data_IF_063702471087
#
_entry.id   IF_063702471087
#
_cell.length_a   1.000
_cell.length_b   1.000
_cell.length_c   1.000
_cell.angle_alpha   90.00
_cell.angle_beta   90.00
_cell.angle_gamma   90.00
#
_symmetry.space_group_name_H-M   'P 1'
#
loop_
_entity.id
_entity.type
_entity.pdbx_description
1 polymer ?
#
# COMPACT_ATOMS: atom_id res chain seq x y z
N UNK A 1 12.95 -39.19 -48.00
CA UNK A 1 12.07 -38.17 -46.87
C UNK A 1 13.16 -37.12 -46.29
N UNK A 2 13.44 -36.43 -46.63
CA UNK A 2 14.62 -35.44 -45.74
C UNK A 2 13.59 -34.85 -44.91
N UNK A 3 14.23 -35.24 -43.35
CA UNK A 3 13.78 -34.72 -42.14
C UNK A 3 14.02 -33.37 -41.87
N UNK A 4 12.82 -32.14 -42.05
CA UNK A 4 13.57 -30.74 -41.52
C UNK A 4 14.16 -31.00 -40.10
N UNK A 5 15.30 -30.95 -39.85
CA UNK A 5 16.01 -30.51 -39.04
C UNK A 5 16.05 -29.15 -38.77
N UNK A 6 15.09 -28.24 -37.63
CA UNK A 6 15.63 -26.91 -36.95
C UNK A 6 16.63 -26.98 -36.46
N UNK A 7 17.60 -25.80 -36.70
CA UNK A 7 18.29 -25.59 -35.94
C UNK A 7 17.91 -24.56 -35.03
N UNK A 8 18.20 -24.83 -33.70
CA UNK A 8 17.81 -23.57 -33.11
C UNK A 8 18.99 -23.00 -32.00
N UNK A 9 19.32 -21.73 -32.37
CA UNK A 9 20.34 -20.92 -31.49
C UNK A 9 19.60 -20.42 -30.28
N UNK A 10 20.87 -19.69 -29.65
CA UNK A 10 20.06 -18.35 -28.76
C UNK A 10 19.51 -17.81 -28.68
N UNK A 11 19.16 -17.11 -29.93
CA UNK A 11 17.83 -15.74 -30.34
C UNK A 11 16.39 -16.70 -30.13
N UNK A 12 16.45 -18.08 -30.83
CA UNK A 12 15.53 -18.83 -30.69
C UNK A 12 14.39 -19.43 -29.24
N UNK A 13 16.00 -19.56 -28.43
CA UNK A 13 15.88 -19.77 -27.06
C UNK A 13 14.95 -18.40 -26.09
N UNK A 14 15.67 -17.28 -26.34
CA UNK A 14 15.32 -16.00 -25.94
C UNK A 14 13.77 -15.88 -26.22
N UNK A 15 13.25 -15.88 -27.37
CA UNK A 15 12.14 -15.91 -28.17
C UNK A 15 11.21 -16.63 -27.69
N UNK A 16 11.90 -17.85 -27.24
CA UNK A 16 10.81 -19.06 -27.01
C UNK A 16 10.31 -18.40 -25.15
N UNK A 17 11.30 -18.64 -24.14
CA UNK A 17 11.24 -17.77 -23.32
C UNK A 17 10.60 -16.90 -22.74
N UNK A 18 10.28 -15.50 -24.01
CA UNK A 18 9.50 -14.20 -23.95
C UNK A 18 8.03 -14.59 -23.81
N UNK A 19 8.17 -15.49 -25.15
CA UNK A 19 6.34 -16.40 -25.45
C UNK A 19 6.30 -16.89 -24.33
N UNK A 20 6.56 -17.46 -23.22
CA UNK A 20 6.17 -18.31 -22.27
C UNK A 20 6.27 -17.47 -20.89
N UNK A 21 6.84 -16.37 -20.82
CA UNK A 21 6.99 -15.14 -19.59
C UNK A 21 5.89 -14.30 -19.87
N UNK A 22 5.73 -13.82 -21.30
CA UNK A 22 4.20 -13.23 -21.47
C UNK A 22 2.81 -14.00 -21.46
N UNK A 23 2.97 -15.14 -21.84
CA UNK A 23 1.68 -16.34 -21.57
C UNK A 23 1.82 -16.63 -20.37
N UNK A 24 2.87 -16.03 -19.52
CA UNK A 24 2.49 -16.50 -17.93
C UNK A 24 1.60 -15.38 -17.12
N UNK A 25 1.64 -14.06 -17.62
CA UNK A 25 1.39 -13.12 -17.63
C UNK A 25 -0.09 -12.44 -18.02
N UNK A 26 -1.06 -13.88 -18.90
CA UNK A 26 -1.95 -13.48 -19.69
C UNK A 26 -2.20 -13.11 -21.34
N UNK A 27 -1.05 -13.26 -21.94
CA UNK A 27 -0.78 -12.49 -23.08
C UNK A 27 -1.74 -13.89 -24.27
N UNK A 28 -2.13 -13.30 -25.09
CA UNK A 28 -2.39 -14.32 -25.85
C UNK A 28 -1.66 -15.01 -26.45
N UNK A 29 -1.15 -15.55 -27.80
CA UNK A 29 -0.02 -15.85 -28.55
C UNK A 29 -0.65 -14.88 -29.52
N UNK A 30 -1.31 -14.37 -30.24
CA UNK A 30 -1.86 -13.65 -31.29
C UNK A 30 -1.50 -11.94 -30.74
N UNK A 31 -1.97 -11.98 -29.67
CA UNK A 31 -0.98 -10.57 -29.18
C UNK A 31 0.43 -10.48 -28.76
N UNK A 32 1.03 -11.63 -28.31
CA UNK A 32 2.66 -11.98 -28.73
C UNK A 32 3.20 -11.22 -29.93
N UNK A 33 2.63 -12.27 -31.06
CA UNK A 33 2.98 -12.06 -32.43
C UNK A 33 3.23 -10.79 -32.98
N UNK A 34 1.30 -9.96 -32.35
CA UNK A 34 1.75 -9.08 -32.74
C UNK A 34 3.18 -7.89 -32.46
N UNK A 35 3.36 -7.81 -31.22
CA UNK A 35 4.68 -7.12 -30.11
C UNK A 35 5.61 -7.40 -31.08
N UNK A 36 5.91 -8.75 -31.52
CA UNK A 36 6.89 -9.21 -32.20
C UNK A 36 7.09 -8.69 -33.48
N UNK A 37 6.52 -8.66 -34.11
CA UNK A 37 6.04 -7.98 -35.56
C UNK A 37 6.04 -6.47 -35.70
N UNK A 38 5.18 -6.06 -34.37
CA UNK A 38 5.83 -4.22 -34.32
C UNK A 38 7.20 -3.43 -34.24
N UNK A 39 8.27 -4.85 -33.92
CA UNK A 39 9.44 -4.78 -33.67
C UNK A 39 10.68 -5.73 -34.57
N UNK A 40 10.37 -5.47 -35.84
CA UNK A 40 11.03 -6.78 -36.37
C UNK A 40 12.75 -6.33 -36.96
N UNK A 41 13.35 -5.20 -36.15
CA UNK A 41 14.67 -5.51 -35.90
C UNK A 41 15.39 -5.38 -34.61
N UNK A 42 14.02 -5.52 -33.44
CA UNK A 42 14.86 -5.75 -32.07
C UNK A 42 15.37 -7.47 -31.85
N UNK A 43 15.97 -8.12 -31.21
CA UNK A 43 16.37 -9.79 -31.10
C UNK A 43 15.29 -9.21 -29.35
N UNK A 44 14.34 -10.93 -29.65
CA UNK A 44 13.81 -11.05 -28.37
C UNK A 44 13.95 -10.93 -27.14
N UNK A 45 15.67 -10.41 -26.76
CA UNK A 45 16.64 -9.96 -25.65
C UNK A 45 16.18 -8.89 -25.37
N UNK A 46 15.85 -7.88 -26.55
CA UNK A 46 15.84 -6.61 -26.12
C UNK A 46 14.27 -6.13 -25.88
N UNK A 47 13.35 -7.28 -26.71
CA UNK A 47 12.00 -6.58 -26.48
C UNK A 47 11.57 -7.53 -24.95
N UNK A 48 11.79 -8.29 -24.55
CA UNK A 48 12.02 -8.54 -23.15
C UNK A 48 12.68 -8.06 -21.89
N UNK A 49 13.87 -7.34 -22.65
CA UNK A 49 14.37 -6.01 -21.24
C UNK A 49 13.38 -5.21 -21.13
N UNK A 50 12.90 -4.62 -22.47
CA UNK A 50 12.20 -3.57 -22.69
C UNK A 50 10.74 -3.35 -21.72
N UNK A 51 10.08 -5.17 -21.75
CA UNK A 51 9.05 -5.54 -20.96
C UNK A 51 9.61 -5.51 -19.65
N UNK A 52 10.56 -6.17 -19.28
CA UNK A 52 10.77 -6.20 -17.63
C UNK A 52 11.32 -4.77 -17.56
N UNK A 53 11.80 -3.75 -18.07
CA UNK A 53 12.01 -2.19 -17.23
C UNK A 53 10.69 -1.64 -17.14
N UNK A 54 9.94 -1.80 -18.01
CA UNK A 54 8.52 -1.78 -17.74
C UNK A 54 7.44 -2.13 -16.33
N UNK A 55 8.03 -3.28 -15.99
CA UNK A 55 7.65 -3.75 -14.53
C UNK A 55 8.50 -3.73 -13.66
N UNK A 56 9.44 -2.48 -13.54
CA UNK A 56 10.31 -2.34 -12.99
C UNK A 56 9.68 -1.29 -11.45
N UNK A 57 9.03 -0.43 -11.92
CA UNK A 57 8.49 0.36 -10.58
C UNK A 57 7.70 -0.55 -9.81
N UNK A 58 7.05 -1.66 -10.40
CA UNK A 58 6.24 -2.50 -9.87
C UNK A 58 6.77 -3.79 -9.01
N UNK A 59 7.67 -4.21 -9.10
CA UNK A 59 8.70 -5.17 -8.49
C UNK A 59 8.49 -5.44 -6.97
N UNK A 60 7.93 -6.27 -6.59
CA UNK A 60 8.40 -6.36 -5.05
C UNK A 60 9.53 -6.05 -4.22
N UNK A 61 9.51 -5.81 -3.06
CA UNK A 61 10.66 -5.25 -1.99
C UNK A 61 11.62 -7.14 -2.21
N UNK A 62 13.40 -6.93 -2.67
CA UNK A 62 14.01 -7.48 -2.57
C UNK A 62 14.03 -8.26 -1.79
N UNK A 63 14.29 -9.78 -1.69
CA UNK A 63 14.18 -10.75 -0.57
C UNK A 63 15.48 -10.90 0.36
N UNK A 64 15.76 -10.72 1.11
CA UNK A 64 16.86 -11.04 1.73
C UNK A 64 17.04 -12.30 2.74
N UNK A 65 18.38 -12.48 2.25
CA UNK A 65 18.95 -14.11 2.63
C UNK A 65 20.01 -13.77 3.64
N UNK A 66 19.59 -14.80 5.12
CA UNK A 66 20.08 -14.32 6.19
C UNK A 66 20.38 -15.46 6.97
N UNK A 67 21.11 -15.86 8.31
CA UNK A 67 21.37 -16.85 9.19
C UNK A 67 19.96 -16.40 10.10
N UNK A 68 19.91 -17.93 10.60
CA UNK A 68 18.91 -18.12 11.80
C UNK A 68 19.01 -17.17 12.99
N UNK A 69 20.41 -16.90 13.56
CA UNK A 69 20.46 -15.80 14.28
C UNK A 69 20.49 -13.99 14.03
N UNK A 70 20.33 -14.01 12.72
CA UNK A 70 20.47 -12.56 12.11
C UNK A 70 18.67 -12.53 12.19
N UNK A 71 18.20 -13.65 11.82
CA UNK A 71 16.80 -13.81 12.00
C UNK A 71 16.43 -13.61 12.94
N UNK A 72 16.65 -13.88 13.98
CA UNK A 72 16.10 -14.38 15.26
C UNK A 72 16.50 -12.76 15.87
N UNK A 73 17.38 -12.56 15.71
CA UNK A 73 17.55 -11.15 15.88
C UNK A 73 16.49 -9.84 15.74
N UNK A 74 16.60 -9.71 14.18
CA UNK A 74 15.08 -9.21 13.65
C UNK A 74 13.92 -8.97 14.39
N UNK A 75 13.33 -10.52 14.84
CA UNK A 75 12.34 -10.57 15.47
C UNK A 75 12.52 -9.97 17.10
N UNK A 76 13.52 -10.04 17.32
CA UNK A 76 13.85 -9.61 18.93
C UNK A 76 13.99 -10.61 19.55
N UNK A 77 13.87 -11.79 19.44
CA UNK A 77 14.31 -12.90 20.15
C UNK A 77 13.16 -13.97 20.10
N UNK A 78 12.16 -13.65 19.91
CA UNK A 78 11.10 -15.00 19.66
C UNK A 78 11.26 -15.99 18.89
N UNK A 79 11.41 -16.89 18.83
CA UNK A 79 11.99 -17.89 17.29
C UNK A 79 10.39 -19.01 17.69
N UNK A 80 9.32 -18.41 17.99
CA UNK A 80 8.23 -19.14 17.53
C UNK A 80 7.34 -18.33 16.46
N UNK A 81 7.77 -17.79 15.55
CA UNK A 81 7.22 -16.83 14.22
C UNK A 81 7.63 -17.41 13.07
N UNK A 82 8.84 -18.47 13.07
CA UNK A 82 9.40 -18.58 12.06
C UNK A 82 8.38 -19.57 11.27
N UNK A 83 7.72 -20.42 11.98
CA UNK A 83 6.79 -21.88 11.00
C UNK A 83 5.27 -20.77 10.77
N UNK A 84 5.04 -20.00 11.41
CA UNK A 84 3.74 -18.42 10.85
C UNK A 84 4.24 -17.67 10.07
N UNK A 85 5.53 -17.40 9.62
CA UNK A 85 5.76 -16.83 8.56
C UNK A 85 6.25 -17.60 7.59
N UNK A 86 6.79 -19.12 7.72
CA UNK A 86 6.51 -19.70 6.36
C UNK A 86 5.31 -20.27 5.96
N UNK A 87 4.21 -20.49 6.98
CA UNK A 87 3.03 -20.72 6.63
C UNK A 87 2.84 -19.50 6.02
N UNK A 88 2.71 -18.45 6.32
CA UNK A 88 2.24 -16.71 5.84
C UNK A 88 2.83 -16.59 4.58
N UNK A 89 3.68 -17.28 3.68
CA UNK A 89 4.32 -17.01 2.31
C UNK A 89 5.42 -15.86 2.42
N UNK A 90 6.02 -15.47 3.91
CA UNK A 90 7.04 -14.34 4.18
C UNK A 90 8.10 -14.87 4.07
N UNK A 91 8.60 -15.30 4.65
CA UNK A 91 9.85 -16.49 4.60
C UNK A 91 9.65 -17.77 4.19
N UNK A 92 11.09 -18.19 3.77
CA UNK A 92 11.56 -19.44 3.15
C UNK A 92 12.85 -20.58 3.88
N UNK A 93 13.28 -21.67 4.59
CA UNK A 93 14.17 -22.13 4.88
C UNK A 93 14.98 -22.47 3.51
N UNK A 94 15.93 -22.49 3.34
CA UNK A 94 17.08 -22.12 2.18
C UNK A 94 17.81 -23.75 2.46
N UNK A 95 18.51 -23.98 1.55
CA UNK A 95 19.93 -25.01 1.32
C UNK A 95 21.12 -24.84 2.44
N UNK A 96 21.35 -25.58 3.33
CA UNK A 96 22.40 -24.81 4.31
C UNK A 96 21.77 -24.17 6.14
N UNK A 97 20.03 -23.91 6.18
CA UNK A 97 20.01 -23.38 6.90
C UNK A 97 19.37 -22.14 7.25
N UNK A 98 20.15 -21.48 6.40
CA UNK A 98 19.92 -20.39 5.36
C UNK A 98 18.14 -19.80 5.47
N UNK A 99 17.74 -18.69 5.91
CA UNK A 99 16.35 -17.86 5.43
C UNK A 99 16.01 -17.17 5.14
N UNK A 100 15.28 -17.12 3.67
CA UNK A 100 15.06 -16.02 3.08
C UNK A 100 14.14 -15.35 3.34
N UNK A 101 13.63 -13.94 3.78
CA UNK A 101 12.78 -13.23 4.00
C UNK A 101 12.30 -12.37 2.84
N UNK A 102 10.64 -12.62 2.11
CA UNK A 102 10.46 -12.32 1.18
C UNK A 102 9.86 -10.97 0.90
N UNK A 103 9.33 -10.16 2.36
CA UNK A 103 8.88 -9.01 2.49
C UNK A 103 9.58 -8.22 3.49
N UNK A 104 10.99 -7.70 3.69
CA UNK A 104 11.50 -7.39 4.74
C UNK A 104 10.68 -6.55 5.44
N UNK A 105 10.46 -5.18 4.84
CA UNK A 105 9.70 -4.20 5.53
C UNK A 105 8.60 -4.59 6.37
N UNK A 106 7.46 -5.44 5.51
CA UNK A 106 6.64 -5.65 6.70
C UNK A 106 6.92 -7.23 7.69
N UNK A 107 7.85 -7.67 7.39
CA UNK A 107 8.13 -8.67 8.57
C UNK A 107 8.81 -7.73 9.49
N UNK A 108 9.51 -6.42 9.45
CA UNK A 108 9.99 -5.73 10.21
C UNK A 108 9.21 -4.85 11.32
N UNK A 109 8.59 -4.57 10.15
CA UNK A 109 6.80 -3.72 11.20
C UNK A 109 5.78 -4.62 11.83
N UNK A 110 5.77 -5.83 11.79
CA UNK A 110 5.16 -6.82 12.47
C UNK A 110 6.14 -7.27 13.54
N UNK A 111 7.24 -7.24 13.86
CA UNK A 111 8.50 -7.85 14.50
C UNK A 111 7.96 -6.30 15.38
N UNK A 112 7.99 -4.87 15.30
CA UNK A 112 7.78 -3.82 16.10
C UNK A 112 6.42 -3.97 16.86
N UNK A 113 5.71 -4.48 15.77
CA UNK A 113 4.19 -4.51 16.27
C UNK A 113 4.11 -5.60 17.73
N UNK A 114 4.83 -6.67 17.15
CA UNK A 114 4.89 -7.84 18.48
C UNK A 114 5.47 -7.36 19.50
N UNK A 115 6.48 -6.35 19.98
CA UNK A 115 7.18 -5.56 20.97
C UNK A 115 6.42 -4.62 21.24
N UNK A 116 5.34 -4.33 21.06
CA UNK A 116 4.06 -3.20 22.00
C UNK A 116 3.20 -4.56 22.19
N UNK A 117 2.95 -5.70 22.38
CA UNK A 117 2.26 -6.14 22.80
C UNK A 117 1.41 -7.19 22.00
N UNK A 118 1.55 -6.89 20.90
CA UNK A 118 0.41 -7.42 19.41
C UNK A 118 0.50 -9.19 19.34
N UNK A 119 -0.38 -9.78 19.43
CA UNK A 119 -0.11 -10.94 19.26
C UNK A 119 0.04 -11.53 17.37
N UNK A 120 1.18 -12.62 16.99
CA UNK A 120 1.55 -12.56 15.84
C UNK A 120 0.38 -13.05 14.97
N UNK A 121 -0.22 -13.93 15.27
CA UNK A 121 -1.61 -14.36 15.03
C UNK A 121 -2.62 -13.55 14.24
N UNK A 122 -2.54 -12.65 15.36
CA UNK A 122 -3.46 -11.27 14.97
C UNK A 122 -2.52 -10.36 13.69
N UNK A 123 -1.58 -10.80 14.23
CA UNK A 123 -0.88 -9.47 13.02
C UNK A 123 -0.45 -9.90 12.03
N UNK A 124 -0.91 -11.49 11.70
CA UNK A 124 -1.13 -12.18 10.24
C UNK A 124 -2.09 -12.50 9.39
N UNK A 125 -3.00 -12.30 10.83
CA UNK A 125 -4.52 -12.41 9.88
C UNK A 125 -4.64 -10.95 9.41
N UNK A 126 -4.46 -9.98 10.28
CA UNK A 126 -4.27 -8.46 9.29
C UNK A 126 -3.60 -8.44 8.91
N UNK A 127 -2.78 -8.94 8.19
CA UNK A 127 -2.15 -8.94 6.97
C UNK A 127 -2.76 -9.45 5.58
N UNK A 128 -3.16 -10.29 6.05
CA UNK A 128 -4.15 -11.03 4.83
C UNK A 128 -4.94 -10.37 4.62
N UNK A 129 -5.81 -9.53 5.55
CA UNK A 129 -6.61 -8.99 4.99
C UNK A 129 -6.51 -7.82 4.53
N UNK A 130 -5.46 -7.05 4.79
CA UNK A 130 -5.10 -5.98 4.25
C UNK A 130 -4.68 -6.14 2.20
N UNK A 131 -3.58 -7.57 2.74
CA UNK A 131 -3.52 -8.12 1.11
C UNK A 131 -4.43 -7.97 0.19
N UNK A 132 -5.48 -9.06 0.87
CA UNK A 132 -6.73 -9.23 -0.08
C UNK A 132 -7.20 -7.73 -0.15
N UNK A 133 -7.49 -7.36 0.52
CA UNK A 133 -7.87 -5.17 0.39
C UNK A 133 -7.02 -4.55 -0.53
N UNK A 134 -5.97 -4.57 -0.63
CA UNK A 134 -4.75 -4.35 -1.50
C UNK A 134 -4.62 -4.56 -2.94
N UNK A 135 -5.36 -6.05 -3.01
CA UNK A 135 -5.87 -6.64 -4.19
C UNK A 135 -6.79 -6.35 -5.09
N UNK A 136 -7.91 -6.03 -4.58
CA UNK A 136 -9.19 -5.19 -5.23
C UNK A 136 -8.69 -4.05 -5.66
N UNK A 137 -7.93 -3.32 -4.70
CA UNK A 137 -7.79 -2.04 -5.10
C UNK A 137 -6.73 -1.83 -6.62
N UNK A 138 -5.51 -3.02 -6.43
CA UNK A 138 -4.58 -3.09 -7.44
C UNK A 138 -5.51 -3.59 -8.68
N UNK A 139 -6.42 -4.24 -8.64
CA UNK A 139 -7.29 -4.77 -9.64
C UNK A 139 -7.99 -3.37 -10.33
N UNK A 140 -7.96 -2.55 -9.45
CA UNK A 140 -9.10 -0.88 -10.00
C UNK A 140 -8.21 -0.21 -10.56
N UNK A 141 -6.78 0.03 -10.15
CA UNK A 141 -5.98 0.86 -10.40
C UNK A 141 -5.46 0.11 -12.18
N UNK A 142 -5.49 -1.51 -12.18
CA UNK A 142 -5.36 -1.95 -13.52
C UNK A 142 -6.40 -1.81 -14.74
N UNK A 143 -7.87 -2.04 -13.97
CA UNK A 143 -8.80 -1.92 -14.72
C UNK A 143 -9.03 -0.03 -15.24
N UNK A 144 -8.90 0.41 -14.50
CA UNK A 144 -8.81 2.37 -15.29
C UNK A 144 -7.67 1.98 -16.14
N UNK A 145 -6.66 1.55 -16.04
CA UNK A 145 -5.26 1.63 -17.08
C UNK A 145 -5.72 0.90 -18.47
N UNK A 146 -6.51 -0.13 -18.49
CA UNK A 146 -6.96 -0.94 -19.48
C UNK A 146 -7.97 -0.41 -20.07
N UNK A 147 -8.75 0.17 -19.35
CA UNK A 147 -9.85 1.04 -19.95
C UNK A 147 -9.33 1.72 -20.78
N UNK A 148 -9.05 2.82 -20.31
CA UNK A 148 -8.06 3.67 -20.84
C UNK A 148 -6.52 3.69 -21.76
N UNK A 149 -5.89 4.26 -21.08
CA UNK A 149 -4.59 4.18 -22.30
C UNK A 149 -4.23 3.08 -22.84
N UNK A 150 -4.40 1.87 -22.38
CA UNK A 150 -3.88 0.48 -23.04
C UNK A 150 -5.40 0.21 -23.97
N UNK A 151 -6.03 0.68 -23.95
CA UNK A 151 -7.02 0.13 -24.82
C UNK A 151 -7.55 0.99 -26.27
N UNK A 152 -6.84 2.56 -26.03
CA UNK A 152 -5.79 3.87 -26.98
C UNK A 152 -4.74 3.17 -27.82
N UNK A 153 -4.27 2.47 -26.89
CA UNK A 153 -2.78 2.22 -27.42
C UNK A 153 -2.94 0.60 -28.36
N UNK A 154 -4.24 -0.27 -28.04
CA UNK A 154 -3.95 -1.73 -29.05
C UNK A 154 -4.82 -0.92 -29.85
N UNK A 155 -6.04 -0.27 -29.91
CA UNK A 155 -6.60 0.18 -31.21
C UNK A 155 -6.13 0.83 -32.33
N UNK A 156 -4.94 1.76 -31.94
CA UNK A 156 -4.01 2.40 -32.34
C UNK A 156 -3.24 1.05 -33.39
N UNK A 157 -3.53 -0.15 -32.86
CA UNK A 157 -2.17 -0.89 -33.66
C UNK A 157 -1.15 -1.67 -32.85
N UNK A 158 -1.12 -0.92 -32.03
CA UNK A 158 0.01 -0.84 -30.88
C UNK A 158 1.39 -0.02 -31.66
N UNK A 159 1.29 1.26 -31.84
CA UNK A 159 2.42 1.92 -32.53
C UNK A 159 3.55 1.97 -31.60
N UNK A 160 4.89 1.37 -32.36
CA UNK A 160 6.11 1.07 -31.81
C UNK A 160 6.94 2.46 -30.96
N UNK A 161 6.35 3.99 -32.09
CA UNK A 161 6.56 5.08 -31.42
C UNK A 161 5.90 5.62 -30.22
N UNK A 162 4.69 4.70 -29.79
CA UNK A 162 4.15 5.22 -28.76
C UNK A 162 4.56 4.53 -27.75
N UNK A 163 5.56 3.16 -27.56
CA UNK A 163 5.65 2.62 -26.46
C UNK A 163 6.21 3.10 -25.45
N UNK A 164 7.20 4.33 -25.61
CA UNK A 164 7.53 5.02 -24.73
C UNK A 164 6.36 5.85 -23.88
N UNK A 165 5.54 6.35 -24.39
CA UNK A 165 4.41 6.83 -23.73
C UNK A 165 3.69 6.06 -22.55
N UNK A 166 3.19 4.94 -23.37
CA UNK A 166 2.98 3.81 -21.95
C UNK A 166 3.62 3.33 -21.60
N UNK A 167 5.11 3.24 -21.44
CA UNK A 167 6.10 2.87 -20.32
C UNK A 167 5.90 4.10 -19.80
N UNK A 168 6.17 5.31 -19.93
CA UNK A 168 6.16 6.65 -18.60
C UNK A 168 4.88 6.78 -18.26
N UNK A 169 4.03 6.67 -18.94
CA UNK A 169 2.54 6.13 -17.80
C UNK A 169 2.69 5.36 -17.06
N UNK A 170 3.09 4.02 -16.98
CA UNK A 170 2.61 2.75 -16.44
C UNK A 170 3.87 3.01 -14.79
N UNK A 171 5.10 3.73 -15.15
CA UNK A 171 6.17 4.38 -14.45
C UNK A 171 5.84 5.11 -13.23
N UNK A 172 4.74 6.15 -13.91
CA UNK A 172 4.22 7.38 -13.20
C UNK A 172 3.20 6.97 -12.27
N UNK A 173 2.13 6.13 -12.76
CA UNK A 173 0.80 5.41 -12.13
C UNK A 173 1.24 4.83 -10.56
N UNK A 174 2.80 3.94 -10.50
CA UNK A 174 2.73 3.54 -9.58
C UNK A 174 3.21 4.76 -8.52
N UNK A 175 4.02 5.67 -8.36
CA UNK A 175 3.89 6.45 -6.71
C UNK A 175 2.36 7.00 -7.05
N UNK A 176 1.76 7.05 -8.19
CA UNK A 176 0.63 7.69 -7.88
C UNK A 176 -0.69 6.92 -7.12
N UNK A 177 -0.64 5.69 -7.36
CA UNK A 177 -1.16 4.58 -6.62
C UNK A 177 -0.78 4.80 -5.00
N UNK A 178 0.33 4.45 -5.04
CA UNK A 178 0.55 4.61 -3.61
C UNK A 178 0.23 5.59 -2.70
N UNK A 179 0.55 6.82 -3.01
CA UNK A 179 0.22 8.42 -2.70
C UNK A 179 -1.32 8.01 -2.55
N UNK A 180 -2.25 7.48 -3.37
CA UNK A 180 -3.78 7.21 -3.16
C UNK A 180 -3.85 6.90 -1.85
N UNK A 181 -3.43 5.06 -2.14
CA UNK A 181 -3.64 4.23 -1.39
C UNK A 181 -3.16 4.69 0.38
N UNK A 182 -2.09 5.61 0.39
CA UNK A 182 -1.45 6.12 1.55
C UNK A 182 -2.45 7.29 1.58
N UNK A 183 -3.03 8.38 0.93
CA UNK A 183 -3.96 9.52 1.67
C UNK A 183 -4.95 9.07 1.90
N UNK A 184 -5.89 7.55 1.53
CA UNK A 184 -7.32 7.17 2.06
C UNK A 184 -7.22 6.08 3.29
N UNK A 185 -5.85 5.89 3.07
CA UNK A 185 -5.35 5.31 4.93
C UNK A 185 -5.35 6.32 5.91
N UNK A 186 -4.74 7.18 5.57
CA UNK A 186 -4.76 8.36 6.44
C UNK A 186 -6.07 8.96 6.93
N UNK A 187 -6.90 8.95 5.74
CA UNK A 187 -8.40 9.22 6.03
C UNK A 187 -9.04 8.53 6.88
N UNK A 188 -9.19 7.33 6.81
CA UNK A 188 -10.07 6.33 7.10
C UNK A 188 -9.59 5.61 8.55
N UNK A 189 -8.22 6.09 8.97
CA UNK A 189 -7.82 5.61 9.97
C UNK A 189 -8.36 6.88 11.80
N UNK A 190 -8.60 7.72 11.34
CA UNK A 190 -9.19 8.73 12.24
C UNK A 190 -10.54 8.46 12.98
N UNK A 191 -11.26 7.96 12.02
CA UNK A 191 -12.59 7.80 12.48
C UNK A 191 -12.75 6.47 12.82
N UNK A 192 -11.56 5.15 12.38
CA UNK A 192 -11.75 3.98 13.20
C UNK A 192 -11.06 3.80 14.73
N UNK A 193 -10.02 4.93 14.90
CA UNK A 193 -9.69 5.47 16.53
C UNK A 193 -10.75 5.98 17.08
N UNK A 194 -11.37 6.74 16.77
CA UNK A 194 -12.36 7.68 17.24
C UNK A 194 -13.96 6.68 17.61
N UNK A 195 -13.80 5.32 16.53
CA UNK A 195 -14.58 4.87 17.26
C UNK A 195 -14.24 4.15 18.42
N UNK A 196 -12.97 3.19 18.26
CA UNK A 196 -12.16 2.89 19.64
C UNK A 196 -12.55 3.67 21.22
N UNK A 197 -12.42 5.20 21.16
CA UNK A 197 -12.36 5.54 22.03
C UNK A 197 -13.42 6.03 22.38
N UNK A 198 -14.19 6.32 21.63
CA UNK A 198 -16.18 6.07 22.09
C UNK A 198 -16.47 4.74 22.45
N UNK A 199 -15.84 4.07 22.32
CA UNK A 199 -16.55 2.40 23.10
C UNK A 199 -15.52 2.59 24.57
N UNK A 200 -14.55 2.88 24.58
CA UNK A 200 -13.87 3.24 25.77
C UNK A 200 -14.67 4.01 26.70
N UNK A 201 -14.87 5.07 26.24
CA UNK A 201 -15.46 6.24 27.11
C UNK A 201 -17.23 5.30 27.79
N UNK A 202 -17.83 4.52 26.98
CA UNK A 202 -19.19 3.95 27.29
C UNK A 202 -18.62 2.99 28.23
N UNK A 203 -17.56 2.32 28.54
CA UNK A 203 -17.13 1.17 29.32
C UNK A 203 -16.95 2.12 30.95
N UNK A 204 -16.21 3.40 30.50
CA UNK A 204 -15.94 3.99 32.16
C UNK A 204 -16.85 4.54 32.26
N UNK A 205 -18.13 4.65 32.04
CA UNK A 205 -18.93 5.30 32.03
C UNK A 205 -18.78 6.93 32.33
N UNK A 206 -19.92 7.71 32.63
CA UNK A 206 -19.65 9.00 33.22
C UNK A 206 -19.08 9.48 34.49
N UNK A 207 -17.75 10.21 34.25
CA UNK A 207 -17.01 10.81 35.56
C UNK A 207 -18.48 10.95 36.84
N UNK A 208 -17.82 10.82 37.80
CA UNK A 208 -19.15 10.52 39.16
C UNK A 208 -18.57 12.46 39.26
N UNK A 209 -19.93 12.96 38.66
CA UNK A 209 -20.13 14.98 38.90
C UNK A 209 -19.55 14.95 40.48
N UNK A 210 -18.50 15.54 40.18
CA UNK A 210 -17.57 16.17 40.98
C UNK A 210 -18.97 16.58 42.21
N UNK A 211 -19.18 16.07 43.23
CA UNK A 211 -20.13 16.50 44.43
C UNK A 211 -20.53 18.10 44.10
N UNK A 212 -21.55 18.74 43.36
CA UNK A 212 -22.12 20.32 43.17
C UNK A 212 -22.29 20.13 44.85
N UNK A 213 -21.15 20.82 45.71
CA UNK A 213 -21.75 21.26 47.07
C UNK A 213 -23.04 22.01 47.35
N UNK A 214 -23.74 21.89 47.71
CA UNK A 214 -25.58 23.01 47.66
C UNK A 214 -24.24 24.03 48.69
N UNK A 215 -24.29 25.42 47.57
CA UNK A 215 -24.37 26.19 48.05
C UNK A 215 -25.22 26.76 49.10
N UNK A 216 -25.27 27.04 50.40
CA UNK A 216 -26.31 27.06 51.36
C UNK A 216 -26.76 28.64 51.21
N UNK A 217 -27.74 29.04 50.74
CA UNK A 217 -28.44 30.42 50.97
C UNK A 217 -28.83 30.84 52.08
N UNK A 218 -27.65 31.60 52.83
CA UNK A 218 -28.12 32.37 53.71
C UNK A 218 -28.76 33.98 53.57
N UNK A 219 -30.06 33.53 53.82
CA UNK A 219 -30.74 34.84 53.66
C UNK A 219 -30.43 35.67 54.44
N UNK A 220 -30.26 37.31 54.28
CA UNK A 220 -30.76 38.59 55.33
C UNK A 220 -30.71 39.75 54.50
N UNK A 221 -32.15 39.77 54.26
CA UNK A 221 -32.68 41.18 54.47
C UNK A 221 -31.85 42.23 55.08
N UNK A 222 -31.23 43.42 54.21
CA UNK A 222 -32.14 44.68 54.54
C UNK A 222 -32.00 46.09 53.38
N UNK A 223 -32.64 46.42 53.36
CA UNK A 223 -33.26 47.70 52.68
C UNK A 223 -32.19 48.60 53.02
N UNK A 224 -31.62 49.44 52.28
CA UNK A 224 -31.96 50.87 51.61
C UNK A 224 -31.63 52.15 50.87
N UNK A 225 -31.97 52.98 50.00
CA UNK A 225 -31.75 54.01 50.03
C UNK A 225 -30.95 54.60 48.93
N UNK A 226 -32.05 54.72 47.70
CA UNK A 226 -31.47 56.11 47.09
C UNK A 226 -30.34 56.42 45.84
N UNK A 227 -30.87 57.05 44.79
CA UNK A 227 -30.49 58.42 44.08
C UNK A 227 -29.02 58.46 43.40
N UNK A 228 -29.12 58.74 42.55
CA UNK A 228 -28.58 60.01 41.23
C UNK A 228 -27.54 59.46 40.01
N UNK A 229 -28.30 59.77 39.49
CA UNK A 229 -27.86 60.90 38.46
C UNK A 229 -26.73 60.42 37.46
N UNK A 230 -26.64 60.19 36.32
CA UNK A 230 -26.49 61.23 35.09
C UNK A 230 -24.94 60.86 34.57
N UNK A 231 -25.52 60.62 33.20
CA UNK A 231 -24.90 61.42 31.75
C UNK A 231 -23.55 61.31 31.26
N UNK A 232 -23.46 60.79 30.37
CA UNK A 232 -23.33 61.14 28.35
C UNK A 232 -21.78 60.45 28.10
N UNK A 233 -21.58 59.85 27.66
CA UNK A 233 -21.54 60.46 25.86
C UNK A 233 -19.74 59.98 25.35
N UNK A 234 -20.10 59.86 23.94
CA UNK A 234 -19.16 59.36 23.13
C UNK A 234 -17.84 58.80 23.08
N UNK A 235 -17.90 58.10 21.85
CA UNK A 235 -17.46 58.64 20.91
C UNK A 235 -16.69 57.43 19.54
N UNK A 236 -17.04 57.10 18.90
CA UNK A 236 -15.94 56.84 17.53
C UNK A 236 -14.29 56.66 18.00
N UNK A 237 -13.84 55.76 17.33
CA UNK A 237 -13.89 55.13 15.89
C UNK A 237 -12.64 54.60 15.37
N UNK A 238 -13.42 53.86 14.21
CA UNK A 238 -12.85 52.67 13.27
C UNK A 238 -11.06 53.71 12.81
N UNK A 239 -10.23 53.14 12.34
CA UNK A 239 -10.03 52.09 10.88
C UNK A 239 -8.68 51.29 10.72
N UNK A 240 -8.74 49.88 9.86
CA UNK A 240 -8.24 49.73 8.53
C UNK A 240 -7.09 49.64 9.25
N UNK A 241 -5.83 48.43 8.95
CA UNK A 241 -5.04 48.09 7.85
C UNK A 241 -5.26 46.87 8.10
#
# INVERSE_FOLDING_TARGET
MQGRTGFYGAEHLARLELITHLQAEGFSLAAIERLVEAAPNQSAERALAQYLEMLAPWRAEESVDMDHGEFTSWLGGEVASFDALVEAGMAEELDGGRIRVHSPEMVRAGAEAAKLGLPIDALLQTRRQVMDRLDEVADGFVDLFRGTLWKEFVAAGLPVERLDEVRHAVASLQPIAARTVMSAFRETMPRAVGELVREASQVLGPEPDEAREPHAADGTHETDGAAGTDVVDEGDDVPHT
#
